data_IF_570131084593
#
_entry.id   IF_570131084593
#
_cell.length_a   1.000
_cell.length_b   1.000
_cell.length_c   1.000
_cell.angle_alpha   90.00
_cell.angle_beta   90.00
_cell.angle_gamma   90.00
#
_symmetry.space_group_name_H-M   'P 1'
#
loop_
_entity.id
_entity.type
_entity.pdbx_description
1 polymer ?
#
# COMPACT_ATOMS: atom_id res chain seq x y z
N UNK A 1 61.14 -33.10 -0.14
CA UNK A 1 61.78 -32.22 -0.92
C UNK A 1 60.70 -32.26 -2.38
N UNK A 2 59.97 -31.06 -1.87
CA UNK A 2 58.80 -30.80 -2.78
C UNK A 2 58.76 -30.13 -4.05
N UNK A 3 58.82 -31.32 -4.98
CA UNK A 3 58.42 -30.83 -6.48
C UNK A 3 57.65 -29.30 -6.63
N UNK A 4 57.78 -28.78 -7.67
CA UNK A 4 56.72 -27.98 -8.60
C UNK A 4 57.39 -28.22 -9.65
N UNK A 5 56.63 -29.70 -10.19
CA UNK A 5 57.13 -29.89 -11.63
C UNK A 5 55.95 -28.53 -12.98
N UNK A 6 56.77 -28.00 -13.73
CA UNK A 6 56.57 -26.95 -14.65
C UNK A 6 54.92 -27.58 -15.77
N UNK A 7 54.38 -27.37 -15.78
CA UNK A 7 53.14 -27.38 -16.72
C UNK A 7 53.06 -26.42 -17.29
N UNK A 8 53.64 -25.90 -18.80
CA UNK A 8 53.26 -24.80 -19.73
C UNK A 8 52.01 -25.69 -20.89
N UNK A 9 51.10 -24.91 -21.30
CA UNK A 9 50.97 -23.81 -21.74
C UNK A 9 49.50 -22.71 -22.07
N UNK A 10 50.20 -21.76 -22.31
CA UNK A 10 49.19 -20.85 -22.83
C UNK A 10 48.13 -20.80 -24.21
N UNK A 11 47.14 -20.33 -23.83
CA UNK A 11 46.27 -19.47 -24.87
C UNK A 11 45.30 -18.03 -23.97
N UNK A 12 45.68 -16.78 -24.19
CA UNK A 12 44.85 -16.09 -23.97
C UNK A 12 45.36 -14.91 -22.63
N UNK A 13 45.71 -14.20 -22.72
CA UNK A 13 46.20 -12.58 -22.31
C UNK A 13 44.84 -11.76 -22.73
N UNK A 14 44.38 -11.06 -21.53
CA UNK A 14 44.95 -10.03 -20.56
C UNK A 14 43.19 -9.91 -19.82
N UNK A 15 43.32 -9.37 -18.90
CA UNK A 15 44.08 -8.38 -18.00
C UNK A 15 43.32 -8.18 -16.16
N UNK A 16 44.40 -8.59 -15.32
CA UNK A 16 45.02 -8.00 -14.62
C UNK A 16 44.05 -7.05 -13.82
N UNK A 17 44.15 -7.66 -12.49
CA UNK A 17 43.80 -6.20 -12.03
C UNK A 17 43.42 -7.02 -10.04
N UNK A 18 44.25 -7.56 -9.64
CA UNK A 18 43.94 -7.19 -7.81
C UNK A 18 42.47 -8.14 -7.08
N UNK A 19 43.10 -8.82 -6.22
CA UNK A 19 42.48 -9.61 -5.29
C UNK A 19 42.04 -10.55 -4.34
N UNK A 20 43.05 -11.19 -4.76
CA UNK A 20 42.99 -12.22 -3.26
C UNK A 20 41.74 -13.48 -3.73
N UNK A 21 41.80 -14.75 -3.59
CA UNK A 21 41.33 -16.14 -3.69
C UNK A 21 41.13 -16.25 -1.86
N UNK A 22 40.64 -16.23 -0.86
CA UNK A 22 40.10 -16.67 0.07
C UNK A 22 38.60 -17.45 0.47
N UNK A 23 38.78 -18.99 0.18
CA UNK A 23 38.17 -20.15 0.79
C UNK A 23 36.48 -20.39 0.62
N UNK A 24 36.78 -20.80 -0.16
CA UNK A 24 35.10 -21.42 -0.94
C UNK A 24 34.72 -22.15 0.80
N UNK A 25 33.44 -21.98 1.11
CA UNK A 25 32.59 -22.72 2.49
C UNK A 25 31.54 -23.15 1.37
N UNK A 26 31.64 -24.75 1.67
CA UNK A 26 30.62 -25.95 1.00
C UNK A 26 29.92 -25.45 1.86
N UNK A 27 28.49 -25.00 1.78
CA UNK A 27 27.33 -25.09 2.13
C UNK A 27 26.21 -25.64 0.89
N UNK A 28 25.80 -26.63 0.66
CA UNK A 28 25.24 -27.69 0.94
C UNK A 28 23.79 -28.17 -0.50
N UNK A 29 24.23 -29.26 -0.62
CA UNK A 29 22.82 -29.48 -1.09
C UNK A 29 21.75 -28.36 -1.87
N UNK A 30 21.49 -28.28 -3.01
CA UNK A 30 20.62 -28.12 -4.07
C UNK A 30 19.47 -29.01 -3.69
N UNK A 31 18.70 -28.77 -2.80
CA UNK A 31 17.19 -28.83 -2.61
C UNK A 31 16.55 -28.17 -3.88
N UNK A 32 16.00 -28.75 -4.29
CA UNK A 32 15.23 -27.93 -5.91
C UNK A 32 13.95 -27.56 -4.93
N UNK A 33 13.50 -27.67 -3.75
CA UNK A 33 12.29 -26.91 -2.87
C UNK A 33 12.72 -25.08 -2.27
N UNK A 34 13.47 -24.35 -3.52
CA UNK A 34 13.16 -23.21 -3.22
C UNK A 34 11.30 -23.13 -3.76
N UNK A 35 10.44 -23.51 -2.89
CA UNK A 35 9.30 -22.69 -2.41
C UNK A 35 9.73 -21.72 -3.05
N UNK A 36 8.58 -21.30 -4.15
CA UNK A 36 8.09 -19.85 -4.61
C UNK A 36 7.99 -19.00 -3.27
N UNK A 37 8.99 -18.21 -2.82
CA UNK A 37 8.44 -16.82 -1.81
C UNK A 37 7.89 -16.30 -2.98
N UNK A 38 6.72 -16.74 -2.64
CA UNK A 38 5.46 -15.68 -3.04
C UNK A 38 5.66 -15.10 -2.20
N UNK A 39 6.07 -13.54 -2.67
CA UNK A 39 6.30 -12.14 -1.70
C UNK A 39 4.85 -12.20 -1.84
N UNK A 40 4.18 -12.32 -1.07
CA UNK A 40 2.55 -12.43 -0.37
C UNK A 40 2.54 -10.39 -0.90
N UNK A 41 2.07 -9.95 -1.93
CA UNK A 41 1.68 -8.96 -1.84
C UNK A 41 0.92 -8.31 -1.14
N UNK A 42 1.12 -7.86 -0.30
CA UNK A 42 0.21 -7.15 0.44
C UNK A 42 -0.46 -5.47 -0.35
N UNK A 43 -1.92 -5.50 -0.17
CA UNK A 43 -2.47 -4.18 -0.88
C UNK A 43 -3.26 -3.41 0.21
N UNK A 44 -3.62 -2.31 0.37
CA UNK A 44 -4.13 -2.01 1.19
C UNK A 44 -5.18 -1.81 2.25
N UNK A 45 -6.07 -2.80 1.32
CA UNK A 45 -7.10 -3.45 1.78
C UNK A 45 -6.98 -4.72 2.80
N UNK A 46 -5.88 -5.50 1.65
CA UNK A 46 -5.49 -7.05 2.66
C UNK A 46 -4.58 -6.06 4.37
N UNK A 47 -3.61 -5.13 4.35
CA UNK A 47 -3.21 -4.93 5.73
C UNK A 47 -4.27 -4.17 6.38
N UNK A 48 -5.36 -3.35 5.92
CA UNK A 48 -6.49 -2.79 6.98
C UNK A 48 -7.38 -3.67 7.47
N UNK A 49 -7.89 -5.10 6.72
CA UNK A 49 -8.70 -6.17 6.78
C UNK A 49 -7.81 -7.33 8.04
N UNK A 50 -6.70 -7.16 7.87
CA UNK A 50 -6.02 -7.38 9.01
C UNK A 50 -6.11 -6.91 10.88
N UNK A 51 -6.63 -5.89 10.41
CA UNK A 51 -6.97 -4.83 11.57
C UNK A 51 -8.33 -5.54 12.58
N UNK A 52 -8.12 -5.81 13.70
CA UNK A 52 -9.49 -6.64 14.42
C UNK A 52 -10.66 -5.12 14.55
N UNK A 53 -11.49 -6.30 14.13
CA UNK A 53 -12.86 -5.02 14.57
C UNK A 53 -13.37 -4.21 13.15
N UNK A 54 -12.79 -4.29 11.78
CA UNK A 54 -13.19 -3.80 11.01
C UNK A 54 -13.81 -4.35 9.57
N UNK A 55 -15.01 -4.02 8.95
CA UNK A 55 -15.31 -4.53 7.64
C UNK A 55 -14.99 -3.65 6.40
N UNK A 56 -14.26 -3.68 5.52
CA UNK A 56 -14.47 -3.14 4.19
C UNK A 56 -15.69 -2.81 3.46
N UNK A 57 -15.99 -1.27 3.36
CA UNK A 57 -17.31 -0.99 2.80
C UNK A 57 -16.98 0.10 1.56
N UNK A 58 -15.60 0.21 1.29
CA UNK A 58 -15.22 0.92 0.05
C UNK A 58 -15.79 0.62 -1.34
N UNK A 59 -16.31 -0.29 -1.17
CA UNK A 59 -17.36 -1.17 -2.55
C UNK A 59 -18.73 -0.95 -2.48
N UNK A 60 -19.49 -0.41 -1.27
CA UNK A 60 -20.46 -0.05 -1.01
C UNK A 60 -20.94 1.46 -0.64
N UNK A 61 -21.46 1.90 -1.63
CA UNK A 61 -22.01 3.57 -1.07
C UNK A 61 -23.15 3.51 -0.40
N UNK A 62 -23.89 2.51 -0.49
CA UNK A 62 -25.12 2.45 0.59
C UNK A 62 -24.12 2.67 2.10
N UNK A 63 -23.29 1.93 2.18
CA UNK A 63 -23.10 2.02 3.78
C UNK A 63 -22.00 3.28 3.88
N UNK A 64 -20.89 3.29 3.06
CA UNK A 64 -20.76 4.78 3.20
C UNK A 64 -21.96 5.72 3.46
N UNK A 65 -22.86 6.08 2.49
CA UNK A 65 -23.87 6.90 2.96
C UNK A 65 -24.77 6.51 4.50
N UNK A 66 -24.84 5.65 4.69
CA UNK A 66 -25.26 5.15 6.22
C UNK A 66 -24.59 5.90 7.26
N UNK A 67 -23.21 5.96 6.90
CA UNK A 67 -22.21 6.37 7.83
C UNK A 67 -22.55 8.21 7.29
N UNK A 68 -22.38 8.54 6.61
CA UNK A 68 -22.78 9.59 6.09
C UNK A 68 -24.31 10.72 6.63
N UNK A 69 -25.20 9.99 6.30
CA UNK A 69 -26.27 10.16 6.99
C UNK A 69 -26.74 10.09 8.63
N UNK A 70 -25.29 9.10 9.21
CA UNK A 70 -26.09 9.24 10.81
C UNK A 70 -25.20 10.39 11.41
N UNK A 71 -25.66 11.14 12.22
CA UNK A 71 -25.74 12.11 12.06
C UNK A 71 -24.70 12.37 13.87
N UNK A 72 -25.09 10.84 14.60
CA UNK A 72 -23.89 10.81 15.63
C UNK A 72 -22.42 10.55 16.00
N UNK A 73 -21.96 10.01 14.39
CA UNK A 73 -20.99 9.59 14.76
C UNK A 73 -19.57 10.18 13.85
N UNK A 74 -20.09 11.39 13.70
CA UNK A 74 -19.16 12.73 13.21
C UNK A 74 -18.62 12.28 11.35
N UNK A 75 -18.96 11.48 10.88
CA UNK A 75 -18.30 10.58 10.17
C UNK A 75 -18.16 12.07 8.74
N UNK A 76 -18.90 12.82 8.69
CA UNK A 76 -19.03 14.04 7.54
C UNK A 76 -18.09 15.03 7.85
N UNK A 77 -18.48 15.38 8.97
CA UNK A 77 -17.45 16.57 9.90
C UNK A 77 -15.64 15.67 9.86
N UNK A 78 -15.53 14.39 10.35
CA UNK A 78 -14.17 14.53 10.33
C UNK A 78 -13.53 14.19 9.03
N UNK A 79 -14.07 13.52 8.28
CA UNK A 79 -13.77 13.56 5.96
C UNK A 79 -13.49 14.87 6.15
N UNK A 80 -14.76 15.73 5.92
CA UNK A 80 -14.21 16.92 5.47
C UNK A 80 -12.87 17.47 5.86
N UNK A 81 -12.90 17.58 7.46
CA UNK A 81 -11.35 17.99 8.01
C UNK A 81 -10.03 17.48 8.45
N UNK A 82 -10.32 16.35 8.02
CA UNK A 82 -9.23 15.66 8.44
C UNK A 82 -8.53 14.83 7.34
N UNK A 83 -9.52 14.05 6.29
CA UNK A 83 -9.20 13.42 5.45
C UNK A 83 -9.57 13.56 4.01
N UNK A 84 -10.16 14.46 3.25
CA UNK A 84 -10.72 14.96 2.17
C UNK A 84 -9.54 15.03 1.61
N UNK A 85 -8.37 16.56 1.89
CA UNK A 85 -7.56 16.62 1.37
C UNK A 85 -6.18 15.21 0.76
N UNK A 86 -6.67 14.50 2.14
CA UNK A 86 -5.43 13.15 1.72
C UNK A 86 -6.02 12.15 0.83
N UNK A 87 -7.14 12.21 0.09
CA UNK A 87 -7.92 11.56 -0.88
C UNK A 87 -7.71 12.27 -2.15
N UNK A 88 -6.44 11.96 -2.62
CA UNK A 88 -5.99 12.70 -3.81
C UNK A 88 -6.35 12.13 -5.19
N UNK A 89 -7.33 12.46 -6.06
CA UNK A 89 -7.77 11.88 -7.52
C UNK A 89 -6.59 11.42 -7.92
N UNK A 90 -4.97 11.44 -8.20
CA UNK A 90 -4.05 10.88 -8.65
C UNK A 90 -4.40 9.13 -8.62
N UNK A 91 -4.79 8.86 -7.22
CA UNK A 91 -5.20 7.88 -6.76
C UNK A 91 -6.36 6.91 -7.81
N UNK A 92 -7.03 7.34 -8.24
CA UNK A 92 -8.18 7.25 -9.37
C UNK A 92 -7.49 6.64 -10.68
N UNK A 93 -8.17 5.74 -11.45
CA UNK A 93 -7.57 5.27 -12.65
C UNK A 93 -8.88 6.60 -13.62
N UNK A 94 -7.83 6.44 -14.86
CA UNK A 94 -8.88 7.58 -16.14
C UNK A 94 -9.51 7.01 -16.43
N UNK A 95 -10.30 5.63 -16.51
CA UNK A 95 -11.60 5.30 -16.86
C UNK A 95 -12.69 5.74 -16.02
N UNK A 96 -12.51 5.87 -14.63
CA UNK A 96 -13.63 5.62 -13.87
C UNK A 96 -13.68 6.89 -12.84
N UNK A 97 -12.77 8.06 -13.36
CA UNK A 97 -12.07 9.16 -12.14
C UNK A 97 -13.46 10.00 -12.20
N UNK A 98 -13.92 10.43 -10.57
CA UNK A 98 -15.24 11.19 -10.53
C UNK A 98 -14.97 12.19 -10.48
N UNK A 99 -15.77 12.99 -10.43
CA UNK A 99 -15.27 15.02 -9.85
C UNK A 99 -15.15 15.01 -8.58
N UNK A 100 -14.02 15.54 -8.05
CA UNK A 100 -13.68 15.40 -6.71
C UNK A 100 -14.67 16.86 -6.18
N UNK A 101 -15.56 16.84 -5.69
CA UNK A 101 -15.95 18.14 -4.97
C UNK A 101 -15.34 19.06 -3.83
N UNK A 102 -15.20 20.38 -4.31
CA UNK A 102 -14.40 21.24 -3.55
C UNK A 102 -14.50 20.85 -2.31
N UNK A 103 -13.64 21.31 -1.27
CA UNK A 103 -14.01 21.31 0.21
C UNK A 103 -15.23 22.42 0.81
N UNK A 104 -15.14 23.44 0.20
CA UNK A 104 -16.21 23.92 1.02
C UNK A 104 -17.37 23.87 0.68
N UNK A 105 -18.05 22.68 -0.73
CA UNK A 105 -19.40 22.34 -0.98
C UNK A 105 -19.83 21.14 -0.15
N UNK A 106 -18.66 20.83 1.01
CA UNK A 106 -18.91 19.32 1.37
C UNK A 106 -20.57 19.47 2.34
N UNK A 107 -20.92 20.74 2.53
CA UNK A 107 -21.75 21.18 3.57
C UNK A 107 -23.46 21.53 2.39
N UNK A 108 -22.94 21.38 1.03
CA UNK A 108 -23.80 21.17 0.09
C UNK A 108 -24.92 20.17 -0.14
N UNK A 109 -26.24 19.85 -0.03
CA UNK A 109 -26.72 18.19 0.06
C UNK A 109 -27.14 18.10 -1.41
N UNK A 110 -26.64 19.17 -2.36
CA UNK A 110 -26.62 18.73 -3.99
C UNK A 110 -25.80 17.58 -4.31
N UNK A 111 -24.39 18.30 -4.01
CA UNK A 111 -23.11 17.54 -4.17
C UNK A 111 -22.95 16.20 -2.88
N UNK A 112 -23.90 16.01 -2.02
CA UNK A 112 -23.77 14.77 -1.53
C UNK A 112 -23.69 13.16 -2.60
N UNK A 113 -24.00 13.04 -3.12
CA UNK A 113 -24.03 12.43 -4.13
C UNK A 113 -23.03 11.62 -4.83
N UNK A 114 -21.76 13.17 -5.35
CA UNK A 114 -20.78 13.42 -5.89
C UNK A 114 -19.86 12.69 -5.00
N UNK A 115 -20.06 13.48 -3.55
CA UNK A 115 -18.77 13.10 -2.43
C UNK A 115 -18.96 11.78 -2.19
N UNK A 116 -19.78 11.16 -2.27
CA UNK A 116 -20.22 9.84 -1.45
C UNK A 116 -20.00 9.22 -2.91
N UNK A 117 -19.97 9.16 -4.30
CA UNK A 117 -19.61 8.54 -5.27
C UNK A 117 -18.22 8.63 -5.58
N UNK A 118 -17.32 9.67 -5.25
CA UNK A 118 -15.90 10.15 -4.77
C UNK A 118 -15.39 9.14 -4.11
N UNK A 119 -15.61 9.11 -2.96
CA UNK A 119 -15.42 8.48 -1.73
C UNK A 119 -15.12 7.12 -1.87
N UNK A 120 -16.27 6.47 -2.72
CA UNK A 120 -16.81 4.89 -3.31
C UNK A 120 -15.58 4.47 -4.19
N UNK A 121 -15.36 5.20 -5.13
CA UNK A 121 -14.68 4.97 -6.00
C UNK A 121 -13.21 4.98 -5.67
N UNK A 122 -12.70 6.04 -4.87
CA UNK A 122 -10.82 6.33 -4.24
C UNK A 122 -11.07 4.99 -3.64
N UNK A 123 -11.86 4.63 -2.16
CA UNK A 123 -11.35 3.27 -1.82
C UNK A 123 -11.61 2.21 -2.60
N UNK A 124 -12.35 2.06 -3.22
CA UNK A 124 -11.81 1.18 -4.61
C UNK A 124 -10.40 0.98 -5.23
N UNK A 125 -10.04 2.34 -5.64
CA UNK A 125 -8.77 2.42 -6.64
C UNK A 125 -7.82 2.18 -5.54
N UNK A 126 -7.75 2.91 -4.62
CA UNK A 126 -6.80 2.90 -2.76
C UNK A 126 -6.26 1.33 -3.16
N UNK A 127 -7.59 0.93 -2.08
CA UNK A 127 -7.81 -0.90 -1.69
C UNK A 127 -7.01 -1.99 -2.50
N UNK A 128 -6.81 -1.84 -4.69
CA UNK A 128 -6.14 -2.64 -4.58
C UNK A 128 -4.52 -1.86 -5.37
N UNK A 129 -4.01 -0.92 -4.37
CA UNK A 129 -2.60 -0.16 -4.17
C UNK A 129 -1.74 -1.44 -3.54
N UNK A 130 -0.51 -1.75 -4.16
CA UNK A 130 0.30 -2.72 -3.64
C UNK A 130 1.00 -1.94 -2.17
N UNK A 131 0.78 -2.60 -1.11
CA UNK A 131 1.67 -1.71 0.27
C UNK A 131 2.59 -2.23 0.71
N UNK A 132 3.78 -2.49 0.61
CA UNK A 132 4.55 -3.84 1.47
C UNK A 132 4.34 -3.50 3.04
N UNK A 133 3.96 -2.24 3.37
CA UNK A 133 3.45 -2.23 5.42
C UNK A 133 3.19 -1.20 5.26
N UNK A 134 2.51 -1.03 6.56
CA UNK A 134 1.61 -0.09 7.21
C UNK A 134 2.63 1.31 7.00
N UNK A 135 2.20 2.30 6.72
CA UNK A 135 2.75 3.78 6.58
C UNK A 135 3.90 4.28 7.92
N UNK A 136 4.51 4.19 8.36
CA UNK A 136 4.92 4.79 10.23
C UNK A 136 4.28 6.31 10.26
N UNK A 137 4.24 6.70 11.39
CA UNK A 137 3.92 8.37 11.56
C UNK A 137 5.16 8.76 11.98
N UNK A 138 6.29 9.48 11.26
CA UNK A 138 7.55 9.37 11.28
C UNK A 138 7.00 11.33 11.82
N UNK A 139 7.49 11.65 13.70
CA UNK A 139 7.99 12.90 13.48
C UNK A 139 8.09 13.77 13.13
N UNK A 140 8.01 15.00 12.43
CA UNK A 140 8.93 16.14 11.78
C UNK A 140 8.97 16.06 10.59
N UNK A 141 8.37 15.55 10.27
CA UNK A 141 7.54 15.59 8.29
C UNK A 141 6.21 15.04 8.33
N UNK A 142 5.84 15.93 7.01
CA UNK A 142 4.64 15.39 5.86
C UNK A 142 4.67 14.42 5.34
N UNK A 143 3.78 13.02 6.21
CA UNK A 143 4.78 11.82 5.41
C UNK A 143 3.05 11.83 5.08
N UNK A 144 3.09 11.88 3.49
CA UNK A 144 1.64 11.91 2.66
C UNK A 144 1.23 10.49 2.62
N UNK A 145 1.93 9.01 2.80
CA UNK A 145 1.74 7.78 2.64
C UNK A 145 0.75 7.55 3.74
N UNK A 146 1.00 7.97 5.03
CA UNK A 146 0.80 7.38 6.32
C UNK A 146 -0.65 8.69 6.23
N UNK A 147 -0.92 9.78 6.07
CA UNK A 147 -1.99 10.53 5.68
C UNK A 147 -3.12 10.25 4.61
N UNK A 148 -2.55 9.42 3.74
CA UNK A 148 -3.15 8.53 3.00
C UNK A 148 -3.99 7.36 3.64
N UNK A 149 -2.95 6.23 4.11
CA UNK A 149 -3.32 5.70 4.74
C UNK A 149 -4.49 5.36 5.90
N UNK A 150 -4.45 6.69 6.54
CA UNK A 150 -5.55 7.20 7.70
C UNK A 150 -6.69 7.31 6.80
N UNK A 151 -6.55 8.36 5.91
CA UNK A 151 -7.99 8.57 4.97
C UNK A 151 -8.38 7.17 4.71
N UNK A 152 -7.69 6.27 3.89
CA UNK A 152 -8.36 4.77 3.75
C UNK A 152 -8.84 4.24 4.39
N UNK A 153 -8.35 4.17 6.01
CA UNK A 153 -8.96 3.42 6.74
C UNK A 153 -10.03 3.74 7.29
N UNK A 154 -10.57 5.39 7.82
CA UNK A 154 -11.04 6.15 7.65
C UNK A 154 -12.36 6.10 7.01
N UNK A 155 -12.52 6.34 5.98
CA UNK A 155 -13.60 6.42 5.12
C UNK A 155 -13.88 4.95 4.23
N UNK A 156 -13.25 3.81 4.28
CA UNK A 156 -13.23 2.81 3.55
C UNK A 156 -13.63 1.58 4.50
N UNK A 157 -13.36 1.13 5.59
CA UNK A 157 -13.84 0.87 6.59
C UNK A 157 -14.34 1.04 7.54
N UNK A 158 -15.75 0.53 8.67
CA UNK A 158 -16.12 0.60 9.37
C UNK A 158 -16.62 -0.70 10.42
N UNK A 159 -16.81 -0.05 11.56
CA UNK A 159 -16.52 -1.23 12.74
C UNK A 159 -17.31 -2.19 12.44
N UNK A 160 -16.97 -3.47 12.49
CA UNK A 160 -17.69 -4.80 12.44
C UNK A 160 -19.28 -4.68 13.51
N UNK A 161 -20.61 -4.45 13.39
CA UNK A 161 -21.54 -4.93 14.19
C UNK A 161 -21.26 -6.21 14.66
N UNK A 162 -21.19 -6.62 15.63
CA UNK A 162 -21.12 -7.54 16.13
C UNK A 162 -20.23 -8.47 17.19
N UNK A 163 -20.20 -7.47 18.31
CA UNK A 163 -19.26 -7.93 19.71
C UNK A 163 -20.70 -7.16 20.26
#
# INVERSE_FOLDING_TARGET
MSTQAIGAAAAGTAILGGGGATIAYAAGAFDPKVKDQQQTRHNYRTLAESMVGKQYIGDKKTEIQTLWDNTTNNYKTTLKSAYWDNMVIEDVTDAQKPTKTDKGKFDDAAKKDEILTYVSVWCQAVAVKELNAIPENVTGGENKDHKRWEAFKFACFKAKTGQ
#
